data_IF_465662548171
#
_entry.id   IF_465662548171
#
_cell.length_a   1.000
_cell.length_b   1.000
_cell.length_c   1.000
_cell.angle_alpha   90.00
_cell.angle_beta   90.00
_cell.angle_gamma   90.00
#
_symmetry.space_group_name_H-M   'P 1'
#
loop_
_entity.id
_entity.type
_entity.pdbx_description
1 polymer ?
#
# COMPACT_ATOMS: atom_id res chain seq x y z
N UNK A 1 8.96 25.49 -18.45
CA UNK A 1 8.47 26.86 -18.84
C UNK A 1 7.09 26.58 -19.05
N UNK A 2 5.82 26.82 -18.82
CA UNK A 2 4.96 27.26 -19.71
C UNK A 2 4.26 28.08 -19.47
N UNK A 3 4.46 29.02 -20.77
CA UNK A 3 4.34 30.45 -20.72
C UNK A 3 5.20 31.29 -20.14
N UNK A 4 6.78 30.99 -19.99
CA UNK A 4 7.31 32.16 -19.55
C UNK A 4 7.47 32.66 -18.22
N UNK A 5 6.80 31.48 -16.99
CA UNK A 5 6.76 31.72 -15.88
C UNK A 5 7.96 30.67 -14.83
N UNK A 6 8.87 30.92 -14.29
CA UNK A 6 10.09 30.58 -13.55
C UNK A 6 9.23 29.61 -13.13
N UNK A 7 9.37 28.22 -12.36
CA UNK A 7 8.71 27.00 -11.32
C UNK A 7 9.93 27.72 -10.59
N UNK A 8 9.33 27.59 -9.52
CA UNK A 8 9.44 27.18 -7.65
C UNK A 8 10.19 26.15 -7.67
N UNK A 9 11.32 26.29 -7.66
CA UNK A 9 11.98 24.90 -6.58
C UNK A 9 12.02 24.68 -5.13
N UNK A 10 10.72 23.88 -4.76
CA UNK A 10 11.02 23.51 -3.20
C UNK A 10 11.01 21.88 -3.17
N UNK A 11 11.71 22.05 -1.71
CA UNK A 11 12.14 20.67 -0.90
C UNK A 11 11.17 19.88 -0.65
N UNK A 12 10.25 20.26 -0.60
CA UNK A 12 8.87 19.47 -0.33
C UNK A 12 7.56 20.13 -0.90
N UNK A 13 6.54 19.48 -1.23
CA UNK A 13 5.42 19.98 -1.46
C UNK A 13 4.32 18.76 -1.71
N UNK A 14 2.98 19.11 -0.92
CA UNK A 14 1.85 18.42 -0.87
C UNK A 14 0.90 18.30 -2.17
N UNK A 15 0.84 17.69 -2.34
CA UNK A 15 -0.58 17.32 -3.63
C UNK A 15 -1.33 16.01 -3.28
N UNK A 16 -2.38 16.33 -3.53
CA UNK A 16 -3.62 15.55 -3.54
C UNK A 16 -3.27 15.11 -1.98
N UNK A 17 -3.07 15.60 -0.66
CA UNK A 17 -2.59 15.23 0.48
C UNK A 17 -1.24 13.71 0.36
N UNK A 18 -0.48 13.79 -0.88
CA UNK A 18 0.27 13.03 -0.69
C UNK A 18 1.83 14.26 -0.85
N UNK A 19 2.52 14.15 0.34
CA UNK A 19 3.97 14.52 0.21
C UNK A 19 4.75 14.28 -0.09
N UNK A 20 5.51 15.10 -1.53
CA UNK A 20 6.28 14.60 -2.58
C UNK A 20 7.83 15.21 -1.90
N UNK A 21 8.19 15.07 -1.61
CA UNK A 21 9.93 15.50 -1.42
C UNK A 21 11.11 15.00 -2.74
N UNK A 22 11.93 15.86 -2.73
CA UNK A 22 12.95 15.81 -3.29
C UNK A 22 14.12 14.46 -3.57
N UNK A 23 13.73 13.79 -2.07
CA UNK A 23 14.25 12.60 -2.33
C UNK A 23 13.68 10.89 -2.96
N UNK A 24 12.13 11.71 -2.84
CA UNK A 24 11.26 10.64 -3.61
C UNK A 24 11.00 9.48 -2.47
N UNK A 25 10.75 10.10 -1.21
CA UNK A 25 10.73 9.53 0.11
C UNK A 25 9.41 9.18 0.29
N UNK A 26 9.09 7.64 0.45
CA UNK A 26 7.43 7.43 1.06
C UNK A 26 7.45 7.69 2.59
N UNK A 27 8.67 7.67 3.43
CA UNK A 27 8.76 7.34 4.75
C UNK A 27 8.17 8.50 5.62
N UNK A 28 7.89 9.89 5.30
CA UNK A 28 7.45 11.22 5.53
C UNK A 28 5.69 10.66 5.10
N UNK A 29 5.53 10.27 4.50
CA UNK A 29 4.05 10.10 4.12
C UNK A 29 3.80 9.41 5.14
N UNK A 30 3.96 7.87 4.93
CA UNK A 30 4.04 6.98 6.28
C UNK A 30 4.02 6.83 7.09
N UNK A 31 4.79 8.42 7.79
CA UNK A 31 4.42 8.69 9.20
C UNK A 31 3.38 9.16 9.49
N UNK A 32 3.03 10.42 8.50
CA UNK A 32 1.40 11.14 8.67
C UNK A 32 0.56 10.22 8.05
N UNK A 33 0.77 9.40 7.19
CA UNK A 33 -0.72 8.23 7.19
C UNK A 33 -0.50 7.90 8.53
N UNK A 34 0.11 6.99 9.41
CA UNK A 34 0.27 6.49 10.27
C UNK A 34 -0.38 7.46 11.48
N UNK A 35 0.06 8.70 11.70
CA UNK A 35 -0.41 9.78 12.46
C UNK A 35 -2.01 10.12 12.39
N UNK A 36 -2.43 9.99 11.33
CA UNK A 36 -4.03 10.32 10.94
C UNK A 36 -4.65 8.98 11.39
N UNK A 37 -4.20 8.02 10.39
CA UNK A 37 -4.75 6.78 11.16
C UNK A 37 -4.81 6.42 12.87
N UNK A 38 -4.07 7.00 13.28
CA UNK A 38 -3.99 7.09 14.68
C UNK A 38 -5.05 7.74 15.62
N UNK A 39 -4.97 8.66 15.30
CA UNK A 39 -5.83 9.86 15.23
C UNK A 39 -7.43 8.87 15.74
N UNK A 40 -7.96 8.76 14.25
CA UNK A 40 -8.70 8.05 13.59
C UNK A 40 -9.14 6.79 14.81
N UNK A 41 -8.31 6.12 15.05
CA UNK A 41 -8.15 4.99 15.93
C UNK A 41 -8.64 5.15 16.95
N UNK A 42 -7.69 6.45 18.05
CA UNK A 42 -7.66 7.04 19.26
C UNK A 42 -9.43 7.58 19.27
N UNK A 43 -10.07 8.59 18.66
CA UNK A 43 -11.62 9.14 18.75
C UNK A 43 -12.69 8.08 18.93
N UNK A 44 -11.92 6.46 18.55
CA UNK A 44 -12.91 5.42 18.62
C UNK A 44 -12.99 4.60 19.54
N UNK A 45 -11.93 5.41 20.63
CA UNK A 45 -11.28 4.37 21.34
C UNK A 45 -12.15 4.03 22.67
N UNK A 46 -13.36 4.54 22.92
CA UNK A 46 -14.65 3.79 24.13
C UNK A 46 -14.95 2.71 23.24
N UNK A 47 -15.48 3.13 21.72
CA UNK A 47 -16.16 1.85 20.54
C UNK A 47 -15.08 0.41 20.93
N UNK A 48 -13.68 0.18 20.92
CA UNK A 48 -12.87 -0.66 21.08
C UNK A 48 -13.13 -1.27 22.19
N UNK A 49 -13.34 -0.63 23.54
CA UNK A 49 -13.56 -1.19 24.74
C UNK A 49 -14.44 -1.96 24.90
N UNK A 50 -15.94 -1.47 24.12
CA UNK A 50 -17.21 -1.77 24.76
C UNK A 50 -17.55 -3.98 24.35
N UNK A 51 -18.08 -4.39 25.00
CA UNK A 51 -18.47 -5.45 25.15
C UNK A 51 -19.22 -6.09 24.12
N UNK A 52 -20.57 -5.17 24.10
CA UNK A 52 -21.64 -5.63 23.81
C UNK A 52 -21.34 -5.98 21.98
N UNK A 53 -20.30 -5.13 21.43
CA UNK A 53 -20.38 -5.00 20.17
C UNK A 53 -19.26 -6.34 19.42
N UNK A 54 -19.93 -6.32 18.69
CA UNK A 54 -19.40 -8.30 18.41
C UNK A 54 -17.70 -7.73 17.77
N UNK A 55 -16.44 -9.04 17.45
CA UNK A 55 -15.47 -8.87 16.89
C UNK A 55 -15.24 -8.36 15.64
N UNK A 56 -16.47 -8.55 15.10
CA UNK A 56 -16.71 -9.11 13.12
C UNK A 56 -17.06 -7.19 12.81
N UNK A 57 -18.12 -6.67 13.84
CA UNK A 57 -18.35 -5.14 13.50
C UNK A 57 -17.15 -4.24 13.30
N UNK A 58 -16.57 -4.49 15.09
CA UNK A 58 -15.18 -3.84 15.29
C UNK A 58 -14.19 -4.10 14.02
N UNK A 59 -14.18 -4.92 13.63
CA UNK A 59 -13.05 -5.19 12.50
C UNK A 59 -13.34 -4.87 11.09
N UNK A 60 -14.55 -4.58 10.69
CA UNK A 60 -15.38 -3.84 10.20
C UNK A 60 -15.08 -2.43 10.08
N UNK A 61 -15.55 -1.61 10.92
CA UNK A 61 -14.86 -0.17 11.38
C UNK A 61 -13.69 0.35 11.53
N UNK A 62 -12.60 -0.75 11.70
CA UNK A 62 -11.20 -1.08 11.69
C UNK A 62 -10.74 -0.47 10.20
N UNK A 63 -11.24 -1.24 9.37
CA UNK A 63 -10.89 -1.62 8.16
C UNK A 63 -11.46 -0.25 7.13
N UNK A 64 -12.76 0.50 7.62
CA UNK A 64 -13.47 0.90 6.57
C UNK A 64 -13.06 2.60 7.39
N UNK A 65 -12.61 3.09 8.92
CA UNK A 65 -11.97 4.36 9.23
C UNK A 65 -10.39 4.10 9.25
N UNK A 66 -9.66 3.26 9.63
CA UNK A 66 -8.42 3.76 9.68
C UNK A 66 -7.41 3.05 9.03
N UNK A 67 -7.78 1.89 8.92
CA UNK A 67 -7.09 0.82 7.20
C UNK A 67 -7.32 1.64 6.10
N UNK A 68 -8.28 2.21 5.77
CA UNK A 68 -8.42 3.13 5.05
C UNK A 68 -7.64 4.37 4.68
N UNK A 69 -7.68 5.05 5.76
CA UNK A 69 -7.24 6.09 5.92
C UNK A 69 -5.47 5.65 5.87
N UNK A 70 -5.06 4.62 6.46
CA UNK A 70 -3.47 4.24 6.59
C UNK A 70 -3.14 3.69 5.34
N UNK A 71 -3.92 3.09 4.33
CA UNK A 71 -3.65 2.61 2.95
C UNK A 71 -3.56 3.18 1.73
N UNK A 72 -4.40 4.68 2.02
CA UNK A 72 -4.56 5.75 1.33
C UNK A 72 -3.29 5.81 0.40
N UNK A 73 -3.47 5.57 -1.27
CA UNK A 73 -2.25 5.85 -2.06
C UNK A 73 -1.22 5.03 -2.21
N UNK A 74 -1.51 3.57 -1.52
CA UNK A 74 -0.56 2.60 -1.13
C UNK A 74 0.25 2.42 -2.67
N UNK A 75 -0.80 2.25 -3.61
CA UNK A 75 -0.18 1.71 -4.91
C UNK A 75 0.60 2.25 -5.33
N UNK A 76 1.13 3.73 -4.92
CA UNK A 76 2.07 4.82 -5.80
C UNK A 76 3.03 4.51 -4.88
N UNK A 77 3.34 3.78 -3.90
CA UNK A 77 4.26 3.74 -2.79
C UNK A 77 5.38 3.35 -2.77
N UNK A 78 6.78 3.87 -2.99
CA UNK A 78 7.67 2.82 -3.03
C UNK A 78 8.54 2.50 -2.13
N UNK A 79 7.42 1.94 -1.53
CA UNK A 79 7.40 1.61 0.36
C UNK A 79 8.82 0.58 0.14
N UNK A 80 9.61 0.75 0.47
CA UNK A 80 10.28 -0.30 1.77
C UNK A 80 10.16 -1.27 2.44
N UNK A 81 10.99 -1.86 2.67
CA UNK A 81 10.11 -3.43 3.67
C UNK A 81 10.39 -2.55 4.67
N UNK A 82 10.69 -1.37 5.36
CA UNK A 82 11.47 -1.11 6.83
C UNK A 82 10.03 0.26 6.79
N UNK A 83 9.34 0.53 5.75
CA UNK A 83 8.08 1.16 5.41
C UNK A 83 7.05 0.16 5.65
N UNK A 84 6.85 -0.92 5.33
CA UNK A 84 5.60 -2.02 5.29
C UNK A 84 5.94 -2.31 6.75
N UNK A 85 6.62 -2.55 7.43
CA UNK A 85 7.55 -3.40 8.84
C UNK A 85 6.31 -1.87 9.68
N UNK A 86 6.65 -0.85 9.67
CA UNK A 86 6.35 0.18 10.00
C UNK A 86 4.44 0.19 9.97
N UNK A 87 4.20 -0.18 9.16
CA UNK A 87 2.38 -0.22 9.03
C UNK A 87 2.00 -0.92 9.75
N UNK A 88 2.82 -2.42 9.54
CA UNK A 88 2.36 -3.60 9.70
C UNK A 88 2.44 -3.47 11.41
N UNK A 89 3.38 -3.11 12.07
CA UNK A 89 3.60 -3.27 13.51
C UNK A 89 2.11 -1.92 14.00
N UNK A 90 2.07 -0.59 13.35
CA UNK A 90 0.74 0.19 13.92
C UNK A 90 -0.21 -0.66 13.73
N UNK A 91 -0.86 -1.31 12.65
CA UNK A 91 -1.78 -2.56 12.20
C UNK A 91 -2.32 -3.26 13.47
N UNK A 92 -0.87 -4.21 13.91
CA UNK A 92 -0.88 -5.34 14.49
C UNK A 92 -1.41 -4.50 16.10
N UNK A 93 -0.88 -3.38 16.44
CA UNK A 93 -1.22 -2.76 17.68
C UNK A 93 -2.92 -2.25 18.07
N UNK A 94 -3.12 -1.81 16.33
CA UNK A 94 -4.67 -1.95 16.87
C UNK A 94 -5.26 -3.17 16.64
N UNK A 95 -5.02 -4.16 16.21
CA UNK A 95 -5.75 -5.28 16.47
C UNK A 95 -5.50 -5.73 17.55
N UNK A 96 -4.42 -5.87 18.27
CA UNK A 96 -4.45 -6.06 20.08
C UNK A 96 -5.10 -5.64 20.66
N UNK A 97 -5.79 -4.20 20.07
CA UNK A 97 -6.18 -3.16 21.26
C UNK A 97 -7.59 -3.81 21.04
N UNK A 98 -8.28 -4.06 19.59
CA UNK A 98 -9.52 -4.40 19.69
C UNK A 98 -9.61 -5.71 20.22
N UNK A 99 -8.98 -6.56 19.94
CA UNK A 99 -8.82 -8.10 21.01
C UNK A 99 -9.00 -8.04 22.23
N UNK A 100 -8.14 -6.94 23.04
CA UNK A 100 -7.95 -6.66 24.42
C UNK A 100 -7.00 -7.55 25.05
N UNK A 101 -6.51 -8.31 23.99
CA UNK A 101 -4.89 -8.98 24.49
C UNK A 101 -4.21 -7.79 25.29
N UNK A 102 -3.87 -8.77 26.58
CA UNK A 102 -3.11 -8.27 27.48
C UNK A 102 -1.83 -8.28 27.09
N UNK A 103 -0.79 -7.52 27.70
CA UNK A 103 0.99 -8.12 27.63
C UNK A 103 1.36 -9.04 28.05
N UNK A 104 0.66 -9.60 29.36
CA UNK A 104 1.29 -11.08 29.86
C UNK A 104 0.55 -12.24 28.86
N UNK A 105 -0.73 -11.87 27.54
CA UNK A 105 -1.34 -13.12 27.00
C UNK A 105 -0.03 -12.90 25.77
N UNK A 106 0.92 -14.00 25.59
CA UNK A 106 1.99 -14.22 24.94
C UNK A 106 0.98 -15.06 23.53
N UNK A 107 0.75 -14.04 22.20
CA UNK A 107 0.44 -14.31 21.23
C UNK A 107 1.52 -13.56 19.79
N UNK A 108 1.40 -14.79 19.20
CA UNK A 108 2.42 -14.52 17.75
C UNK A 108 1.24 -13.59 16.67
N UNK A 109 2.46 -13.35 15.69
CA UNK A 109 1.75 -12.53 14.85
C UNK A 109 0.56 -12.79 13.75
N UNK A 110 1.06 -14.46 13.45
CA UNK A 110 0.16 -15.47 12.56
C UNK A 110 -1.46 -15.73 13.74
N UNK A 111 -1.19 -15.95 14.42
CA UNK A 111 -2.00 -16.10 15.48
C UNK A 111 -3.27 -14.77 15.79
N UNK A 112 -2.62 -13.90 15.56
CA UNK A 112 -3.25 -12.30 15.65
C UNK A 112 -4.05 -12.33 14.51
N UNK A 113 -3.41 -12.52 13.25
CA UNK A 113 -4.10 -12.35 11.97
C UNK A 113 -5.62 -13.32 11.70
N UNK A 114 -4.79 -14.74 12.33
CA UNK A 114 -6.17 -15.89 11.90
C UNK A 114 -7.12 -15.18 12.66
N UNK A 115 -7.10 -15.05 14.34
CA UNK A 115 -8.24 -14.77 15.14
C UNK A 115 -8.89 -13.52 14.24
N UNK A 116 -8.24 -12.65 13.42
CA UNK A 116 -8.85 -10.93 13.19
C UNK A 116 -9.39 -11.45 11.51
N UNK A 117 -8.87 -12.50 10.77
CA UNK A 117 -9.18 -13.07 9.18
C UNK A 117 -8.47 -11.34 8.78
N UNK A 118 -6.91 -11.23 8.90
CA UNK A 118 -6.49 -10.12 8.64
C UNK A 118 -5.49 -10.70 7.30
N UNK A 119 -4.95 -10.10 6.38
CA UNK A 119 -3.93 -10.19 6.14
C UNK A 119 -2.63 -9.56 6.24
N UNK A 120 -1.24 -9.98 5.76
CA UNK A 120 -0.06 -8.84 6.22
C UNK A 120 -0.22 -7.76 5.22
N UNK A 121 0.16 -6.51 5.61
CA UNK A 121 0.38 -5.32 5.34
C UNK A 121 0.70 -5.28 4.35
N UNK A 122 2.10 -5.82 3.86
CA UNK A 122 2.64 -5.99 2.43
C UNK A 122 2.10 -6.50 1.64
N UNK A 123 1.40 -7.76 2.05
CA UNK A 123 0.34 -8.33 0.71
C UNK A 123 -1.06 -7.43 0.49
N UNK A 124 -1.65 -6.50 1.70
CA UNK A 124 -2.68 -5.93 1.09
C UNK A 124 -2.39 -4.37 0.34
N UNK A 125 -1.12 -4.53 0.39
CA UNK A 125 -0.13 -3.14 -0.59
C UNK A 125 0.09 -3.78 -1.63
N UNK A 126 0.25 -5.31 -2.16
CA UNK A 126 0.77 -5.54 -3.06
C UNK A 126 -0.40 -5.73 -3.78
N UNK A 127 -1.24 -6.35 -3.42
CA UNK A 127 -2.98 -6.48 -3.76
C UNK A 127 -3.49 -4.80 -4.49
N UNK A 128 -3.38 -3.61 -3.83
CA UNK A 128 -3.72 -2.24 -3.82
C UNK A 128 -3.34 -2.56 -5.07
N UNK A 129 -1.96 -2.23 -5.27
CA UNK A 129 -0.65 -1.99 -6.22
C UNK A 129 -1.42 -2.78 -7.61
N UNK A 130 -1.20 -3.91 -7.49
CA UNK A 130 -1.53 -4.52 -8.90
C UNK A 130 -3.25 -4.33 -9.14
N UNK A 131 -3.56 -4.46 -8.35
CA UNK A 131 -5.62 -4.16 -8.83
C UNK A 131 -5.25 -2.50 -9.80
N UNK A 132 -4.46 -1.62 -9.07
CA UNK A 132 -4.25 -0.53 -9.91
C UNK A 132 -3.62 -0.45 -11.23
N UNK A 133 -2.15 -1.29 -10.96
CA UNK A 133 -1.81 -1.90 -12.31
C UNK A 133 -2.74 -2.25 -13.92
N UNK A 134 -3.91 -3.28 -12.99
CA UNK A 134 -4.64 -3.71 -13.83
C UNK A 134 -5.09 -3.30 -14.34
N UNK A 135 -5.96 -2.06 -13.60
CA UNK A 135 -7.14 -0.80 -14.40
C UNK A 135 -6.28 -0.09 -14.98
N UNK A 136 -4.96 0.26 -14.91
CA UNK A 136 -4.18 1.44 -15.81
C UNK A 136 -3.88 0.46 -17.17
N UNK A 137 -3.66 -1.18 -17.37
CA UNK A 137 -3.34 -1.55 -18.44
C UNK A 137 -4.62 -1.82 -19.41
N UNK A 138 -5.75 -2.03 -18.67
CA UNK A 138 -7.25 -1.50 -19.64
C UNK A 138 -7.54 -0.81 -20.14
N UNK A 139 -7.08 0.42 -19.74
CA UNK A 139 -7.41 2.07 -20.42
C UNK A 139 -6.78 2.22 -21.64
N UNK A 140 -7.56 3.19 -22.99
CA UNK A 140 -7.06 3.01 -23.82
C UNK A 140 -5.60 3.56 -23.97
N UNK A 141 -4.99 3.10 -25.31
CA UNK A 141 -3.62 3.40 -25.70
C UNK A 141 -3.02 4.79 -25.36
N UNK A 142 -3.81 6.28 -25.50
CA UNK A 142 -3.18 7.46 -25.13
C UNK A 142 -3.54 7.81 -23.81
N UNK A 143 -3.90 7.18 -22.98
CA UNK A 143 -4.03 7.37 -21.44
C UNK A 143 -3.19 7.44 -20.61
N UNK A 144 -2.19 8.70 -20.20
CA UNK A 144 -1.68 8.84 -19.59
C UNK A 144 -1.18 8.04 -18.10
N UNK A 145 -1.45 7.51 -17.81
CA UNK A 145 -1.60 6.99 -16.81
C UNK A 145 -0.56 5.17 -17.24
N UNK A 146 -1.48 4.84 -18.64
CA UNK A 146 -0.78 3.80 -19.58
C UNK A 146 0.53 4.02 -19.55
N UNK A 147 0.84 5.25 -20.25
CA UNK A 147 2.12 5.85 -20.54
C UNK A 147 3.08 5.39 -19.92
N UNK A 148 2.57 5.85 -19.00
CA UNK A 148 3.66 6.33 -17.25
C UNK A 148 4.30 5.14 -16.97
N UNK A 149 3.05 4.20 -16.71
CA UNK A 149 3.60 2.82 -16.33
C UNK A 149 4.23 2.43 -17.50
N UNK A 150 4.56 2.12 -18.45
CA UNK A 150 5.63 1.83 -19.17
C UNK A 150 6.84 2.88 -19.27
N UNK A 151 7.26 4.11 -18.66
CA UNK A 151 8.04 4.83 -19.20
C UNK A 151 8.98 5.04 -18.12
N UNK A 152 10.10 5.04 -19.11
CA UNK A 152 11.21 4.32 -18.21
C UNK A 152 12.16 6.20 -18.13
N UNK A 153 12.42 6.93 -17.33
CA UNK A 153 12.96 8.43 -17.34
C UNK A 153 14.48 8.21 -17.78
N UNK A 154 15.30 9.05 -18.77
CA UNK A 154 16.25 8.69 -18.98
C UNK A 154 17.28 9.48 -18.11
N UNK A 155 18.16 8.94 -17.83
CA UNK A 155 19.48 9.52 -16.49
C UNK A 155 19.82 8.31 -16.01
N UNK A 156 21.33 9.01 -15.46
CA UNK A 156 22.47 8.22 -14.92
C UNK A 156 22.13 8.42 -13.39
N UNK A 157 22.36 7.25 -12.81
CA UNK A 157 22.07 7.02 -11.39
C UNK A 157 23.06 7.58 -10.61
N UNK A 158 22.97 7.82 -9.49
CA UNK A 158 24.19 7.89 -8.64
C UNK A 158 24.97 6.90 -8.40
N UNK A 159 26.23 6.55 -7.97
CA UNK A 159 27.28 5.54 -8.40
C UNK A 159 27.24 4.95 -6.66
N UNK A 160 27.19 3.81 -6.46
CA UNK A 160 26.30 2.96 -5.26
C UNK A 160 25.68 1.80 -5.48
N UNK A 161 25.05 1.44 -4.68
CA UNK A 161 24.22 0.43 -4.04
C UNK A 161 22.62 1.61 -4.83
N UNK A 162 21.99 1.54 -5.72
CA UNK A 162 21.21 2.31 -6.12
C UNK A 162 19.39 1.90 -5.07
N UNK A 163 18.39 2.99 -5.00
CA UNK A 163 17.64 2.52 -4.31
C UNK A 163 16.40 1.59 -5.30
N UNK A 164 15.97 0.96 -4.63
CA UNK A 164 14.75 -0.11 -4.95
C UNK A 164 14.02 0.93 -5.98
N UNK A 165 13.50 1.02 -7.45
CA UNK A 165 12.08 1.95 -8.07
C UNK A 165 10.44 1.41 -7.99
N UNK A 166 9.86 1.98 -8.09
CA UNK A 166 8.71 1.09 -8.24
C UNK A 166 8.95 0.63 -9.22
N UNK A 167 9.15 0.90 -9.99
CA UNK A 167 9.65 -0.23 -11.57
C UNK A 167 10.17 -1.19 -11.58
N UNK A 168 11.18 -1.32 -10.93
CA UNK A 168 12.08 -2.66 -10.78
C UNK A 168 11.61 -3.78 -9.32
N UNK A 169 9.97 -2.99 -8.58
CA UNK A 169 9.76 -3.73 -7.33
C UNK A 169 8.68 -4.58 -8.33
N UNK A 170 8.04 -3.70 -9.31
CA UNK A 170 6.70 -4.46 -9.95
C UNK A 170 7.80 -4.85 -11.12
N UNK A 171 9.02 -5.06 -12.02
CA UNK A 171 9.45 -6.10 -12.85
C UNK A 171 9.82 -7.42 -11.85
N UNK A 172 10.46 -6.99 -10.94
CA UNK A 172 10.65 -8.67 -10.01
C UNK A 172 9.83 -8.72 -9.50
N UNK A 173 8.42 -8.76 -9.24
CA UNK A 173 7.25 -9.72 -8.85
C UNK A 173 7.16 -10.05 -10.36
N UNK A 174 6.92 -9.28 -11.30
CA UNK A 174 6.63 -10.43 -12.37
C UNK A 174 7.81 -11.42 -13.03
N UNK A 175 8.71 -11.65 -12.70
CA UNK A 175 10.35 -12.10 -12.79
C UNK A 175 9.94 -13.34 -11.77
N UNK A 176 9.95 -13.03 -10.40
CA UNK A 176 9.15 -14.02 -9.53
C UNK A 176 7.91 -14.87 -9.88
N UNK A 177 7.55 -14.17 -10.40
CA UNK A 177 6.09 -15.20 -10.94
C UNK A 177 6.10 -15.84 -12.31
N UNK A 178 6.99 -15.75 -12.46
CA UNK A 178 7.40 -16.54 -13.93
C UNK A 178 6.87 -16.10 -15.40
N UNK A 179 6.27 -14.87 -15.28
CA UNK A 179 5.70 -14.16 -16.42
C UNK A 179 6.70 -13.44 -16.70
N UNK A 180 6.08 -12.84 -18.16
CA UNK A 180 6.43 -11.85 -18.86
C UNK A 180 5.86 -10.23 -19.00
N UNK A 181 6.43 -9.51 -18.64
CA UNK A 181 5.41 -7.96 -18.92
C UNK A 181 4.24 -8.16 -19.79
N UNK A 182 4.84 -8.82 -21.28
CA UNK A 182 3.81 -8.72 -22.27
C UNK A 182 2.86 -9.69 -21.99
N UNK A 183 3.08 -10.66 -21.26
CA UNK A 183 2.28 -11.72 -21.07
C UNK A 183 1.30 -11.18 -20.25
N UNK A 184 1.68 -10.55 -18.83
CA UNK A 184 0.73 -9.66 -17.62
C UNK A 184 -0.20 -8.96 -18.55
N UNK A 185 0.68 -7.90 -19.36
CA UNK A 185 -0.24 -7.15 -20.13
C UNK A 185 -1.59 -7.87 -20.86
N UNK A 186 -1.30 -8.65 -21.41
CA UNK A 186 -2.67 -9.77 -22.24
C UNK A 186 -3.07 -10.26 -21.11
N UNK A 187 -2.91 -10.86 -19.55
CA UNK A 187 -3.68 -11.32 -18.85
C UNK A 187 -5.08 -10.60 -18.12
N UNK A 188 -3.81 -8.71 -18.32
CA UNK A 188 -4.80 -7.92 -18.10
C UNK A 188 -6.49 -7.55 -18.50
N UNK A 189 -6.26 -8.06 -19.86
CA UNK A 189 -7.56 -7.91 -20.64
C UNK A 189 -8.56 -8.38 -20.19
N UNK A 190 -8.70 -9.64 -19.12
CA UNK A 190 -9.25 -10.32 -19.43
C UNK A 190 -9.40 -9.96 -17.39
N UNK A 191 -10.58 -10.10 -16.73
CA UNK A 191 -11.11 -9.56 -15.55
C UNK A 191 -10.70 -10.76 -14.43
N UNK A 192 -11.14 -12.02 -14.94
CA UNK A 192 -10.83 -13.37 -14.36
C UNK A 192 -9.32 -14.13 -13.96
N UNK A 193 -8.98 -13.60 -15.03
CA UNK A 193 -7.70 -14.21 -15.50
C UNK A 193 -6.39 -12.94 -14.58
N UNK A 194 -6.82 -11.76 -14.82
CA UNK A 194 -6.20 -11.05 -13.78
C UNK A 194 -6.51 -11.23 -12.19
N UNK A 195 -7.81 -11.37 -11.86
CA UNK A 195 -7.97 -11.55 -10.40
C UNK A 195 -7.23 -13.04 -9.78
N UNK A 196 -6.88 -14.23 -10.80
CA UNK A 196 -6.32 -15.91 -10.68
C UNK A 196 -5.23 -15.07 -10.48
N UNK A 197 -4.31 -13.99 -11.05
CA UNK A 197 -2.95 -13.89 -11.28
C UNK A 197 -2.63 -12.56 -9.92
N UNK A 198 -3.54 -11.68 -9.44
CA UNK A 198 -3.46 -11.50 -8.09
C UNK A 198 -3.29 -12.08 -6.99
N UNK A 199 -4.42 -13.10 -6.66
CA UNK A 199 -4.75 -13.73 -6.12
C UNK A 199 -3.36 -15.17 -5.74
N UNK A 200 -3.02 -15.78 -6.61
CA UNK A 200 -1.81 -16.23 -6.46
C UNK A 200 -0.99 -15.53 -6.14
N UNK A 201 -0.59 -13.84 -6.56
CA UNK A 201 0.86 -13.41 -5.93
C UNK A 201 0.49 -12.66 -4.56
N UNK A 202 -0.87 -12.94 -3.77
CA UNK A 202 -1.06 -12.80 -2.78
C UNK A 202 -2.49 -13.39 -2.35
N UNK A 203 -2.14 -14.37 -1.77
CA UNK A 203 -3.80 -15.27 -1.29
C UNK A 203 -4.69 -14.29 -0.36
N UNK A 204 -5.71 -14.34 -0.21
CA UNK A 204 -6.80 -13.80 0.24
C UNK A 204 -6.86 -14.89 1.44
N UNK A 205 -7.35 -14.34 2.44
CA UNK A 205 -7.61 -15.15 3.59
C UNK A 205 -8.56 -15.89 3.57
N UNK A 206 -8.85 -17.42 3.73
CA UNK A 206 -9.76 -18.00 4.23
C UNK A 206 -10.75 -17.89 5.08
#
# INVERSE_FOLDING_TARGET
MIGDQPFEDVDAFCYLGSNIDQEGGTSKEIKARIGKAQAAFTTLGRFWKTRDISLKTKLRIFIFNVKSVLLYGCEAWNASTICIKRIQVFINRCLRRILRIKWTDKISNESLWERTRQIPAGDEIGRQRWRWIGHTLIKPCGSITKNVLDWNPQGKRSRGRPRGTWRRVKDNVVKDSGHTWNHVKRMAQDRERWRGFVDGLYPAPG
#
